data_IF_143127787799
#
_entry.id   IF_143127787799
#
_cell.length_a   1.000
_cell.length_b   1.000
_cell.length_c   1.000
_cell.angle_alpha   90.00
_cell.angle_beta   90.00
_cell.angle_gamma   90.00
#
_symmetry.space_group_name_H-M   'P 1'
#
loop_
_entity.id
_entity.type
_entity.pdbx_description
1 polymer ?
#
# COMPACT_ATOMS: atom_id res chain seq x y z
N UNK A 1 6.48 3.39 19.97
CA UNK A 1 5.80 4.06 18.80
C UNK A 1 6.70 4.57 17.68
N UNK A 2 7.23 3.94 16.71
CA UNK A 2 8.64 4.31 16.00
C UNK A 2 8.12 5.66 15.30
N UNK A 3 9.18 6.38 14.81
CA UNK A 3 9.16 7.78 13.81
C UNK A 3 9.79 6.79 12.74
N UNK A 4 9.05 7.42 11.60
CA UNK A 4 9.28 7.56 9.57
C UNK A 4 11.06 7.63 9.88
N UNK A 5 11.85 6.99 8.53
CA UNK A 5 12.82 7.45 8.29
C UNK A 5 12.77 8.86 8.08
N UNK A 6 14.12 9.54 8.38
CA UNK A 6 14.77 11.05 7.84
C UNK A 6 13.50 12.05 8.59
N UNK A 7 12.73 11.34 9.77
CA UNK A 7 12.04 12.48 10.59
C UNK A 7 12.98 13.37 11.40
N UNK A 8 13.84 13.16 11.50
CA UNK A 8 15.04 13.54 12.63
C UNK A 8 15.49 14.95 12.79
N UNK A 9 15.18 15.80 10.92
CA UNK A 9 15.69 17.07 11.20
C UNK A 9 14.19 17.34 11.48
N UNK A 10 12.99 17.06 11.21
CA UNK A 10 11.90 18.21 11.35
C UNK A 10 11.40 17.56 12.96
N UNK A 11 11.43 16.82 13.24
CA UNK A 11 11.98 16.87 15.32
C UNK A 11 12.40 18.07 15.67
N UNK A 12 14.22 17.53 15.62
CA UNK A 12 14.67 18.10 16.21
C UNK A 12 14.92 19.61 16.51
N UNK A 13 14.36 19.91 15.06
CA UNK A 13 14.65 21.56 14.80
C UNK A 13 13.46 22.22 15.49
N UNK A 14 12.08 21.57 15.92
CA UNK A 14 10.86 21.94 16.95
C UNK A 14 10.55 21.41 18.01
N UNK A 15 11.69 20.55 18.69
CA UNK A 15 12.68 20.42 19.87
C UNK A 15 13.60 21.76 20.80
N UNK A 16 14.34 21.93 19.48
CA UNK A 16 15.38 23.07 19.78
C UNK A 16 15.17 24.33 20.32
N UNK A 17 13.99 24.64 18.90
CA UNK A 17 13.11 25.95 18.97
C UNK A 17 12.36 25.94 20.48
N UNK A 18 11.62 25.16 20.60
CA UNK A 18 10.80 25.36 22.25
C UNK A 18 11.53 25.32 23.15
N UNK A 19 12.89 24.61 23.04
CA UNK A 19 13.52 24.59 24.27
C UNK A 19 14.08 25.64 24.56
N UNK A 20 14.64 26.65 23.14
CA UNK A 20 14.70 28.04 23.47
C UNK A 20 14.24 29.03 24.15
N UNK A 21 13.32 28.78 23.58
CA UNK A 21 11.52 29.56 23.72
C UNK A 21 11.48 29.63 25.15
N UNK A 22 11.62 28.33 25.56
CA UNK A 22 11.13 28.34 27.95
C UNK A 22 11.94 28.82 27.86
N UNK A 23 13.45 28.29 27.86
CA UNK A 23 14.72 29.31 28.45
C UNK A 23 14.90 30.75 28.29
N UNK A 24 14.42 31.73 27.17
CA UNK A 24 14.15 32.88 27.39
C UNK A 24 13.11 33.70 27.73
N UNK A 25 12.22 32.48 28.75
CA UNK A 25 10.95 33.44 29.35
C UNK A 25 9.60 33.53 28.19
N UNK A 26 9.56 32.91 27.36
CA UNK A 26 9.09 33.31 26.11
C UNK A 26 7.15 31.95 26.50
N UNK A 27 6.57 31.87 27.59
CA UNK A 27 5.95 30.94 27.95
C UNK A 27 4.63 30.79 26.78
N UNK A 28 3.98 31.98 26.54
CA UNK A 28 3.05 31.27 25.49
C UNK A 28 3.80 31.11 24.29
N UNK A 29 4.89 31.59 23.74
CA UNK A 29 5.41 30.79 22.31
C UNK A 29 6.18 30.02 22.03
N UNK A 30 6.54 29.85 23.60
CA UNK A 30 7.18 28.17 24.10
C UNK A 30 5.52 26.78 23.49
N UNK A 31 4.93 27.33 24.33
CA UNK A 31 3.41 26.47 24.75
C UNK A 31 3.06 26.08 22.86
N UNK A 32 3.01 27.33 22.14
CA UNK A 32 2.78 27.29 20.49
C UNK A 32 3.77 26.44 19.99
N UNK A 33 4.58 26.78 20.23
CA UNK A 33 6.09 25.48 19.51
C UNK A 33 6.32 24.03 19.89
N UNK A 34 5.43 23.99 21.00
CA UNK A 34 5.27 22.62 22.17
C UNK A 34 4.38 22.35 21.19
N UNK A 35 2.86 22.67 20.92
CA UNK A 35 1.85 22.07 20.24
C UNK A 35 2.50 21.49 18.68
N UNK A 36 3.31 22.84 18.20
CA UNK A 36 3.78 22.22 16.79
C UNK A 36 4.54 20.91 16.66
N UNK A 37 5.50 20.90 17.61
CA UNK A 37 6.34 19.58 17.99
C UNK A 37 5.40 18.69 18.13
N UNK A 38 4.56 18.89 18.98
CA UNK A 38 3.47 17.39 19.24
C UNK A 38 2.88 17.12 17.98
N UNK A 39 2.22 18.09 17.08
CA UNK A 39 1.82 17.25 15.79
C UNK A 39 2.96 16.81 14.91
N UNK A 40 4.23 17.58 14.83
CA UNK A 40 5.32 16.94 14.03
C UNK A 40 5.43 15.30 14.85
N UNK A 41 5.37 15.12 15.82
CA UNK A 41 5.80 13.67 16.26
C UNK A 41 4.28 13.03 15.65
N UNK A 42 3.39 13.12 15.95
CA UNK A 42 1.99 12.87 15.82
C UNK A 42 2.01 12.70 13.82
N UNK A 43 2.50 13.51 13.32
CA UNK A 43 2.54 13.23 12.10
C UNK A 43 3.61 11.89 11.57
N UNK A 44 4.97 12.15 11.63
CA UNK A 44 5.67 11.18 11.62
C UNK A 44 5.77 10.15 12.39
N UNK A 45 4.38 9.34 12.71
CA UNK A 45 4.38 7.98 13.53
C UNK A 45 4.66 6.99 12.24
N UNK A 46 5.14 5.85 12.93
CA UNK A 46 5.29 5.12 11.74
C UNK A 46 5.04 3.77 12.74
N UNK A 47 3.66 3.70 13.08
CA UNK A 47 3.13 2.13 13.94
C UNK A 47 3.55 0.83 13.15
N UNK A 48 3.76 -0.30 13.76
CA UNK A 48 4.06 -1.67 13.03
C UNK A 48 2.63 -2.13 12.82
N UNK A 49 2.60 -2.73 11.83
CA UNK A 49 1.52 -3.69 11.83
C UNK A 49 1.36 -4.85 11.16
N UNK A 50 0.33 -5.44 11.09
CA UNK A 50 0.24 -6.65 10.93
C UNK A 50 -0.89 -6.75 9.79
N UNK A 51 -0.73 -7.80 8.44
CA UNK A 51 -2.30 -8.17 7.78
C UNK A 51 -3.11 -8.73 8.45
N UNK A 52 -4.67 -8.15 7.95
CA UNK A 52 -5.58 -9.08 8.32
C UNK A 52 -6.03 -9.88 7.76
N UNK A 53 -5.60 -10.52 6.39
CA UNK A 53 -5.56 -11.84 5.74
C UNK A 53 -4.82 -11.77 4.88
N UNK A 54 -4.43 -12.92 3.93
CA UNK A 54 -3.95 -12.73 2.65
C UNK A 54 -4.52 -11.71 1.59
N UNK A 55 -3.89 -11.25 0.37
CA UNK A 55 -4.09 -10.19 -0.70
C UNK A 55 -3.61 -9.24 -1.10
N UNK A 56 -3.51 -8.59 -1.51
CA UNK A 56 -3.05 -7.27 -2.20
C UNK A 56 -3.44 -6.39 -0.93
N UNK A 57 -2.49 -5.61 -0.09
CA UNK A 57 -2.58 -4.88 0.73
C UNK A 57 -2.72 -3.31 0.07
N UNK A 58 -3.30 -2.41 1.11
CA UNK A 58 -3.53 -1.05 1.09
C UNK A 58 -2.30 -0.72 0.63
N UNK A 59 -2.00 0.49 -0.18
CA UNK A 59 -0.19 0.64 0.27
C UNK A 59 0.23 2.36 1.29
N UNK A 60 -1.33 2.81 1.47
CA UNK A 60 -1.61 3.81 1.99
C UNK A 60 -2.36 3.76 2.98
N UNK A 61 -2.57 4.56 4.11
CA UNK A 61 -3.87 5.12 5.32
C UNK A 61 -4.48 5.78 4.65
N UNK A 62 -5.94 6.28 4.93
CA UNK A 62 -6.44 7.53 4.28
C UNK A 62 -8.19 6.66 3.81
N UNK A 63 -8.44 7.20 2.74
CA UNK A 63 -9.73 7.36 2.08
C UNK A 63 -9.82 7.16 0.64
N UNK A 64 -10.34 5.79 0.10
CA UNK A 64 -10.49 5.94 -1.27
C UNK A 64 -11.05 6.19 -2.21
N UNK A 65 -10.70 7.37 -3.11
CA UNK A 65 -11.35 8.44 -3.53
C UNK A 65 -11.51 7.76 -5.23
N UNK A 66 -10.93 6.88 -5.54
CA UNK A 66 -11.20 5.82 -6.96
C UNK A 66 -10.95 4.82 -6.42
N UNK A 67 -12.05 3.80 -7.00
CA UNK A 67 -12.04 2.35 -6.93
C UNK A 67 -12.49 2.26 -8.50
N UNK A 68 -10.90 1.01 -9.41
CA UNK A 68 -11.77 0.31 -10.59
C UNK A 68 -10.42 -0.68 -10.56
N UNK A 69 -11.67 -1.98 -11.09
CA UNK A 69 -10.69 -3.17 -11.50
C UNK A 69 -9.15 -2.90 -11.76
N UNK A 70 -8.59 -2.25 -12.28
CA UNK A 70 -7.26 -2.16 -12.67
C UNK A 70 -6.59 -1.25 -11.83
N UNK A 71 -7.51 -0.06 -10.87
CA UNK A 71 -6.54 1.20 -10.23
C UNK A 71 -7.14 1.25 -9.14
N UNK A 72 -6.43 1.47 -7.58
CA UNK A 72 -7.26 2.27 -6.62
C UNK A 72 -6.59 3.06 -6.00
N UNK A 73 -7.26 4.44 -5.62
CA UNK A 73 -6.48 5.38 -5.29
C UNK A 73 -6.62 5.75 -3.55
N UNK A 74 -5.86 5.90 -3.08
CA UNK A 74 -6.19 6.49 -1.75
C UNK A 74 -5.75 7.73 -1.17
N UNK A 75 -6.37 8.48 -0.70
CA UNK A 75 -6.28 9.97 -0.13
C UNK A 75 -5.69 9.77 1.38
N UNK A 76 -4.63 10.26 1.60
CA UNK A 76 -4.62 10.61 2.52
C UNK A 76 -4.39 12.23 3.31
N UNK A 77 -5.25 12.57 4.33
CA UNK A 77 -5.80 13.49 5.43
C UNK A 77 -4.37 13.13 6.38
N UNK A 78 -4.28 14.85 6.88
CA UNK A 78 -3.22 14.91 7.80
C UNK A 78 -3.28 14.53 8.85
N UNK A 79 -4.31 13.76 9.48
CA UNK A 79 -4.21 12.67 10.67
C UNK A 79 -3.70 10.94 10.31
N UNK A 80 -3.80 10.86 9.04
CA UNK A 80 -3.50 10.33 8.46
C UNK A 80 -2.00 9.23 8.26
N UNK A 81 -1.46 8.11 8.86
CA UNK A 81 0.06 8.18 8.37
C UNK A 81 0.69 7.87 7.21
N UNK A 82 1.51 8.81 7.26
CA UNK A 82 2.06 9.12 5.66
C UNK A 82 3.04 8.00 5.19
N UNK A 83 3.81 7.41 6.18
CA UNK A 83 4.37 5.55 5.89
C UNK A 83 3.45 4.89 4.87
N UNK A 84 4.30 4.81 3.69
CA UNK A 84 3.64 4.04 2.41
C UNK A 84 4.06 2.84 2.35
N UNK A 85 3.35 1.63 2.05
CA UNK A 85 3.88 0.13 2.44
C UNK A 85 3.93 -0.86 0.91
N UNK A 86 4.53 -1.97 0.62
CA UNK A 86 4.74 -2.26 -0.04
C UNK A 86 3.06 -3.36 -0.58
N UNK A 87 2.27 -3.35 -1.53
CA UNK A 87 1.10 -3.72 -1.82
C UNK A 87 0.86 -5.08 -1.82
N UNK A 88 1.71 -6.13 -2.07
CA UNK A 88 2.37 -7.03 -2.13
C UNK A 88 3.94 -7.40 -2.80
N UNK A 89 4.58 -8.70 -2.21
CA UNK A 89 5.41 -9.25 -2.64
C UNK A 89 6.01 -8.91 -3.86
N UNK A 90 7.63 -8.80 -3.76
CA UNK A 90 8.26 -7.98 -5.28
C UNK A 90 9.38 -7.84 -5.50
N UNK A 91 9.89 -7.46 -6.15
CA UNK A 91 11.04 -6.94 -7.07
C UNK A 91 10.73 -5.57 -7.19
N UNK A 92 11.47 -4.41 -7.12
CA UNK A 92 11.51 -3.02 -7.52
C UNK A 92 12.08 -3.02 -8.95
N UNK A 93 11.42 -2.84 -9.92
CA UNK A 93 12.00 -2.63 -11.76
C UNK A 93 12.42 -1.65 -11.39
N UNK A 94 11.77 -0.22 -11.64
CA UNK A 94 12.06 1.48 -11.41
C UNK A 94 11.43 1.84 -10.13
N UNK A 95 12.51 3.40 -10.15
CA UNK A 95 11.69 4.45 -9.35
C UNK A 95 12.05 5.49 -10.16
N UNK A 96 10.64 6.25 -10.63
CA UNK A 96 10.97 7.47 -11.58
C UNK A 96 10.33 8.46 -10.78
N UNK A 97 11.63 9.95 -10.50
CA UNK A 97 10.90 10.87 -9.70
C UNK A 97 10.09 11.85 -10.76
N UNK A 98 9.02 12.37 -11.11
CA UNK A 98 8.75 13.39 -12.20
C UNK A 98 8.41 14.69 -11.41
N UNK A 99 9.23 15.66 -11.25
CA UNK A 99 8.45 17.18 -11.20
C UNK A 99 6.99 17.52 -11.48
N UNK A 100 6.56 18.17 -11.02
CA UNK A 100 5.01 18.21 -11.51
C UNK A 100 4.09 19.97 -10.58
N UNK A 101 3.10 20.11 -10.86
CA UNK A 101 1.87 21.02 -10.05
C UNK A 101 2.01 20.53 -9.06
N UNK A 102 0.91 21.50 -8.14
CA UNK A 102 1.56 21.71 -6.85
C UNK A 102 -0.34 21.72 -6.35
N UNK A 103 -1.08 20.79 -7.26
CA UNK A 103 -2.49 21.01 -6.64
C UNK A 103 -3.30 20.47 -5.69
N UNK A 104 -4.24 20.47 -4.58
CA UNK A 104 -4.39 19.74 -3.93
C UNK A 104 -4.52 18.37 -4.52
N UNK A 105 -4.77 17.70 -3.36
CA UNK A 105 -3.92 15.78 -3.74
C UNK A 105 -5.61 15.44 -4.12
N UNK A 106 -6.87 15.55 -3.85
CA UNK A 106 -8.10 15.58 -4.05
C UNK A 106 -8.74 15.46 -5.16
N UNK A 107 -8.49 16.27 -5.85
CA UNK A 107 -8.24 16.45 -7.20
C UNK A 107 -7.96 16.07 -8.43
N UNK A 108 -8.66 15.68 -9.24
CA UNK A 108 -8.58 14.75 -10.29
C UNK A 108 -7.37 15.08 -11.14
N UNK A 109 -7.03 16.45 -11.41
CA UNK A 109 -6.01 16.70 -12.00
C UNK A 109 -4.58 16.82 -11.43
N UNK A 110 -4.87 16.23 -9.83
CA UNK A 110 -3.51 16.35 -8.97
C UNK A 110 -2.82 15.08 -9.36
N UNK A 111 -3.13 14.34 -10.42
CA UNK A 111 -1.52 13.31 -11.19
C UNK A 111 -0.95 14.04 -11.99
N UNK A 112 -1.15 15.70 -11.88
CA UNK A 112 0.07 16.44 -12.81
C UNK A 112 1.07 17.12 -11.85
N UNK A 113 0.43 16.56 -10.27
CA UNK A 113 1.57 17.02 -9.18
C UNK A 113 2.93 16.34 -9.17
N UNK A 114 4.12 16.61 -8.44
CA UNK A 114 5.15 15.98 -8.33
C UNK A 114 4.90 14.49 -7.51
N UNK A 115 5.89 13.68 -8.42
CA UNK A 115 5.33 12.14 -8.24
C UNK A 115 6.47 11.45 -8.40
N UNK A 116 6.38 10.50 -7.61
CA UNK A 116 7.28 9.23 -7.11
C UNK A 116 6.60 8.14 -7.37
N UNK A 117 7.05 7.75 -9.07
CA UNK A 117 6.56 6.41 -9.65
C UNK A 117 7.40 4.98 -9.26
N UNK A 118 6.75 4.13 -9.38
CA UNK A 118 7.80 2.43 -8.63
C UNK A 118 6.80 1.35 -9.49
N UNK A 119 7.59 0.52 -10.32
CA UNK A 119 7.39 -0.45 -10.74
C UNK A 119 7.84 -1.48 -9.89
N UNK A 120 6.92 -2.40 -9.66
CA UNK A 120 7.21 -3.52 -8.92
C UNK A 120 6.70 -4.73 -9.57
N UNK A 121 7.47 -5.70 -9.76
CA UNK A 121 7.66 -7.14 -9.96
C UNK A 121 7.02 -7.75 -9.65
N UNK A 122 5.65 -8.83 -9.41
CA UNK A 122 5.14 -9.68 -8.18
C UNK A 122 5.40 -10.83 -9.12
N UNK A 123 4.68 -11.97 -8.02
CA UNK A 123 4.54 -13.35 -8.71
C UNK A 123 3.07 -13.08 -9.84
N UNK A 124 2.11 -12.42 -9.26
CA UNK A 124 0.92 -12.01 -10.37
C UNK A 124 1.22 -11.01 -11.64
N UNK A 125 2.58 -10.66 -11.88
CA UNK A 125 2.95 -9.54 -12.67
C UNK A 125 3.23 -8.53 -12.20
N UNK A 126 3.23 -7.08 -13.03
CA UNK A 126 4.00 -6.08 -13.00
C UNK A 126 2.63 -5.29 -12.08
N UNK A 127 2.82 -4.72 -11.24
CA UNK A 127 2.48 -3.81 -10.22
C UNK A 127 3.10 -2.35 -10.92
N UNK A 128 2.16 -0.74 -10.66
CA UNK A 128 2.81 0.09 -10.60
C UNK A 128 1.85 0.83 -9.44
N UNK A 129 3.36 1.34 -8.50
CA UNK A 129 2.68 2.60 -7.23
C UNK A 129 3.07 3.91 -7.68
N UNK A 130 2.15 4.54 -7.43
CA UNK A 130 2.58 6.12 -7.39
C UNK A 130 2.12 6.86 -6.55
N UNK A 131 3.06 7.32 -6.02
CA UNK A 131 2.99 8.99 -4.75
C UNK A 131 3.05 9.66 -5.11
N UNK A 132 2.09 10.40 -5.10
CA UNK A 132 1.98 11.89 -5.74
C UNK A 132 1.26 12.90 -4.39
N UNK A 133 2.20 14.27 -4.66
CA UNK A 133 2.25 15.23 -3.19
C UNK A 133 0.71 15.97 -3.40
N UNK A 134 0.82 17.01 -2.47
CA UNK A 134 -0.38 17.62 -2.58
C UNK A 134 0.69 19.21 -2.61
N UNK A 135 -0.37 19.91 -2.06
CA UNK A 135 -0.39 21.17 -1.92
C UNK A 135 1.15 21.98 -1.23
N UNK A 136 0.59 21.61 0.28
CA UNK A 136 1.74 22.11 1.22
C UNK A 136 3.35 22.04 0.91
N UNK A 137 3.49 20.64 1.66
CA UNK A 137 4.97 20.49 1.73
C UNK A 137 5.30 18.85 0.34
N UNK A 138 6.52 19.32 -0.45
CA UNK A 138 6.65 18.75 -1.28
C UNK A 138 7.44 17.99 -1.57
N UNK A 139 7.79 16.98 -0.57
CA UNK A 139 8.45 16.03 -0.14
C UNK A 139 8.12 14.46 -0.25
N UNK A 140 8.85 13.81 -1.43
CA UNK A 140 8.08 12.39 -1.16
C UNK A 140 9.87 11.83 -1.14
N UNK A 141 9.62 10.65 0.04
CA UNK A 141 11.21 10.14 0.87
C UNK A 141 11.07 8.71 -0.01
N UNK A 142 11.77 8.34 -0.68
CA UNK A 142 11.49 6.86 -1.34
C UNK A 142 12.90 6.40 -0.64
N UNK A 143 12.32 4.88 -0.16
CA UNK A 143 13.40 3.87 0.81
C UNK A 143 13.55 2.70 0.29
N UNK A 144 13.35 3.00 -0.91
CA UNK A 144 13.36 1.31 -2.04
C UNK A 144 14.09 1.88 -3.13
N UNK A 145 15.49 1.22 -3.68
CA UNK A 145 15.86 1.37 -5.29
C UNK A 145 15.64 0.45 -6.16
N UNK A 146 15.53 0.22 -7.67
CA UNK A 146 15.80 -0.69 -8.51
C UNK A 146 16.70 -1.79 -7.75
N UNK A 147 16.17 -2.99 -8.24
CA UNK A 147 16.68 -4.25 -7.46
C UNK A 147 15.91 -5.21 -5.93
N UNK A 148 15.62 -3.78 -5.07
CA UNK A 148 15.32 -4.14 -4.17
C UNK A 148 14.36 -5.16 -3.95
N UNK A 149 14.33 -6.67 -3.07
CA UNK A 149 13.02 -6.68 -2.52
C UNK A 149 12.25 -6.76 -1.42
N UNK A 150 11.30 -6.36 -1.76
CA UNK A 150 10.00 -6.19 -0.62
C UNK A 150 8.88 -7.09 -0.41
N UNK A 151 8.93 -7.35 1.07
CA UNK A 151 7.78 -8.08 1.34
C UNK A 151 6.28 -7.21 1.31
N UNK A 152 4.99 -7.84 1.33
CA UNK A 152 3.97 -7.34 1.60
C UNK A 152 3.46 -6.63 2.19
N UNK A 153 3.44 -5.21 2.78
CA UNK A 153 3.25 -4.07 4.06
C UNK A 153 4.74 -3.47 4.44
N UNK A 154 5.82 -4.10 3.92
CA UNK A 154 6.97 -3.55 4.27
C UNK A 154 6.61 -1.88 3.93
N UNK A 155 7.53 -1.18 4.06
CA UNK A 155 8.06 0.60 4.25
C UNK A 155 8.68 0.89 3.04
N UNK A 156 7.77 1.23 2.30
CA UNK A 156 8.61 1.68 0.81
C UNK A 156 8.37 2.83 0.52
N UNK A 157 8.14 4.18 1.45
CA UNK A 157 8.47 5.59 1.65
C UNK A 157 7.39 5.92 2.26
N UNK A 158 7.48 7.30 2.15
CA UNK A 158 6.67 8.35 2.94
C UNK A 158 6.62 9.48 1.97
N UNK A 159 5.44 10.22 2.13
CA UNK A 159 4.85 11.53 1.62
C UNK A 159 4.68 12.40 2.30
N UNK A 160 5.39 13.93 2.67
CA UNK A 160 4.86 14.94 4.04
C UNK A 160 3.64 15.57 3.19
N UNK A 161 2.43 15.90 3.80
CA UNK A 161 1.64 16.60 4.22
C UNK A 161 0.89 16.35 2.96
N UNK A 162 -0.28 15.83 3.34
CA UNK A 162 -1.52 15.82 2.42
C UNK A 162 -1.31 15.30 1.32
N UNK A 163 -1.91 14.10 0.59
CA UNK A 163 -0.94 13.50 -0.68
C UNK A 163 -2.07 12.30 -0.89
N UNK A 164 -1.84 11.58 -1.64
CA UNK A 164 -2.44 10.42 -2.78
C UNK A 164 -1.33 9.04 -3.24
N UNK A 165 -1.77 8.12 -2.47
CA UNK A 165 -1.36 6.88 -3.63
C UNK A 165 -1.84 6.20 -4.74
N UNK A 166 -1.35 5.78 -5.68
CA UNK A 166 -2.73 5.45 -6.45
C UNK A 166 -1.81 3.72 -6.77
N UNK A 167 -2.29 3.04 -7.08
CA UNK A 167 -2.05 1.37 -7.53
C UNK A 167 -2.49 0.86 -8.46
N UNK A 168 -1.91 -0.27 -9.22
CA UNK A 168 -2.34 -0.77 -10.27
C UNK A 168 -2.92 -1.83 -9.72
N UNK A 169 -4.49 -2.69 -10.01
CA UNK A 169 -4.64 -4.31 -9.27
C UNK A 169 -4.38 -4.98 -10.63
N UNK A 170 -3.65 -6.21 -10.24
CA UNK A 170 -3.34 -7.25 -10.97
C UNK A 170 -4.26 -8.42 -11.47
N UNK A 171 -4.31 -8.05 -12.80
CA UNK A 171 -5.15 -9.28 -13.52
C UNK A 171 -5.31 -10.55 -12.74
N UNK A 172 -6.69 -10.96 -12.60
CA UNK A 172 -7.42 -11.91 -11.95
C UNK A 172 -7.33 -11.93 -10.55
N UNK A 173 -7.32 -10.88 -9.70
CA UNK A 173 -7.84 -9.84 -8.56
C UNK A 173 -8.77 -9.76 -8.83
N UNK A 174 -10.30 -9.80 -7.58
CA UNK A 174 -11.16 -9.36 -7.64
C UNK A 174 -10.65 -7.80 -6.06
N UNK A 175 -11.19 -6.76 -6.56
CA UNK A 175 -11.15 -5.57 -5.97
C UNK A 175 -12.39 -6.05 -4.30
N UNK A 176 -12.09 -5.24 -3.29
CA UNK A 176 -12.86 -5.88 -2.03
C UNK A 176 -13.42 -4.36 -1.23
N UNK A 177 -12.75 -3.10 -1.97
CA UNK A 177 -13.32 -2.13 -1.39
C UNK A 177 -14.01 -1.04 -2.44
N UNK A 178 -14.78 -0.17 -1.99
CA UNK A 178 -15.35 0.58 -2.55
C UNK A 178 -14.91 2.51 -2.08
N UNK A 179 -15.48 3.17 -3.37
CA UNK A 179 -15.22 4.83 -3.34
C UNK A 179 -15.64 4.98 -1.53
N UNK A 180 -15.19 5.58 -0.60
CA UNK A 180 -15.22 6.44 0.44
C UNK A 180 -15.25 5.35 1.33
N UNK A 181 -14.36 4.16 1.56
CA UNK A 181 -13.94 3.26 2.39
C UNK A 181 -12.40 4.08 2.72
N UNK A 182 -12.07 3.80 4.25
CA UNK A 182 -11.12 3.73 4.95
C UNK A 182 -10.38 3.10 5.42
N UNK A 183 -9.10 3.33 4.84
CA UNK A 183 -8.28 2.01 4.80
C UNK A 183 -6.54 2.21 5.41
N UNK A 184 -5.92 1.02 5.64
CA UNK A 184 -5.02 1.50 6.64
C UNK A 184 -3.65 0.74 6.11
N UNK A 185 -2.66 1.51 5.33
CA UNK A 185 -1.30 0.65 4.70
C UNK A 185 -0.73 -0.26 5.67
N UNK A 186 -0.64 -1.44 4.95
CA UNK A 186 0.14 -2.84 5.54
C UNK A 186 -1.21 -3.57 6.18
N UNK A 187 -2.32 -2.93 6.32
CA UNK A 187 -3.10 -3.80 7.24
C UNK A 187 -4.42 -4.47 6.55
N UNK A 188 -5.23 -3.07 6.06
CA UNK A 188 -6.39 -3.37 5.23
C UNK A 188 -6.41 -4.18 3.61
N UNK A 189 -6.94 -5.43 3.33
CA UNK A 189 -6.56 -6.01 2.18
C UNK A 189 -7.64 -5.27 1.46
N UNK A 190 -6.84 -4.66 -0.06
CA UNK A 190 -7.66 -4.08 -1.16
C UNK A 190 -8.50 -4.64 -2.50
N UNK A 191 -7.76 -6.00 -2.26
CA UNK A 191 -8.65 -7.06 -3.53
C UNK A 191 -7.55 -8.19 -2.95
N UNK A 192 -8.35 -9.42 -3.83
CA UNK A 192 -7.88 -10.52 -3.04
C UNK A 192 -7.51 -11.38 -4.78
N UNK A 193 -6.57 -12.30 -4.80
CA UNK A 193 -6.75 -13.18 -5.93
C UNK A 193 -7.94 -14.24 -6.40
N UNK A 194 -8.24 -14.01 -7.88
CA UNK A 194 -9.67 -14.78 -7.85
C UNK A 194 -9.30 -16.66 -7.90
N UNK A 195 -9.65 -16.86 -7.01
CA UNK A 195 -9.69 -18.47 -7.59
C UNK A 195 -10.18 -18.93 -8.58
N UNK A 196 -9.00 -19.21 -9.52
CA UNK A 196 -9.70 -19.65 -11.22
C UNK A 196 -10.25 -21.05 -10.70
N UNK A 197 -11.59 -21.24 -11.23
CA UNK A 197 -12.72 -22.60 -11.02
C UNK A 197 -11.23 -23.91 -11.30
N UNK A 198 -11.19 -24.61 -10.69
CA UNK A 198 -9.74 -25.77 -10.97
C UNK A 198 -10.72 -26.74 -11.94
N UNK A 199 -9.88 -26.08 -13.65
CA UNK A 199 -10.47 -27.14 -14.41
C UNK A 199 -11.19 -28.41 -13.89
N UNK A 200 -12.12 -28.97 -13.44
CA UNK A 200 -12.87 -30.25 -13.62
C UNK A 200 -12.05 -30.95 -14.13
N UNK A 201 -11.18 -31.93 -13.54
CA UNK A 201 -10.55 -32.93 -14.10
C UNK A 201 -11.75 -33.80 -14.74
N UNK A 202 -12.09 -33.83 -15.74
CA UNK A 202 -12.84 -34.66 -16.54
C UNK A 202 -12.55 -36.32 -15.77
N UNK A 203 -13.30 -36.43 -15.34
CA UNK A 203 -14.03 -37.97 -14.55
C UNK A 203 -13.88 -39.14 -16.00
N UNK A 204 -12.21 -40.04 -15.87
CA UNK A 204 -12.81 -40.58 -16.99
C UNK A 204 -13.74 -41.49 -16.84
N UNK A 205 -14.92 -41.36 -17.84
CA UNK A 205 -16.15 -41.90 -17.80
C UNK A 205 -16.32 -43.55 -18.03
N UNK A 206 -16.13 -44.70 -16.59
CA UNK A 206 -16.37 -45.98 -16.78
C UNK A 206 -17.42 -46.27 -18.02
N UNK A 207 -16.83 -46.47 -18.88
CA UNK A 207 -17.64 -47.69 -20.36
C UNK A 207 -18.23 -49.33 -19.40
N UNK A 208 -19.55 -48.66 -19.14
CA UNK A 208 -20.16 -50.17 -18.74
C UNK A 208 -20.43 -51.13 -19.72
N UNK A 209 -19.32 -51.56 -19.88
CA UNK A 209 -19.45 -52.58 -21.00
C UNK A 209 -19.41 -54.20 -20.12
N UNK A 210 -20.64 -54.38 -20.34
CA UNK A 210 -21.42 -55.63 -19.52
C UNK A 210 -20.97 -56.71 -20.42
N UNK A 211 -19.71 -57.68 -20.21
CA UNK A 211 -19.92 -59.01 -21.30
C UNK A 211 -19.22 -59.42 -19.94
N UNK A 212 -20.17 -60.24 -18.97
CA UNK A 212 -19.97 -61.51 -18.17
C UNK A 212 -19.29 -62.59 -19.32
N UNK A 213 -17.90 -63.56 -19.27
CA UNK A 213 -17.48 -64.61 -19.82
C UNK A 213 -17.99 -65.43 -18.83
N UNK A 214 -19.15 -66.47 -19.50
CA UNK A 214 -19.44 -68.01 -18.79
C UNK A 214 -18.68 -68.22 -18.67
N UNK A 215 -18.78 -69.26 -17.21
CA UNK A 215 -17.44 -70.56 -17.01
C UNK A 215 -17.69 -71.82 -17.66
N UNK A 216 -16.71 -72.34 -17.69
CA UNK A 216 -16.51 -73.45 -18.19
C UNK A 216 -16.86 -74.46 -17.63
N UNK A 217 -18.59 -75.43 -17.58
CA UNK A 217 -18.19 -76.76 -16.62
C UNK A 217 -17.88 -77.93 -17.47
N UNK A 218 -17.08 -78.77 -16.59
CA UNK A 218 -16.74 -79.80 -16.84
C UNK A 218 -15.05 -79.97 -16.29
N UNK A 219 -15.24 -80.87 -15.39
CA UNK A 219 -14.29 -82.46 -15.73
C UNK A 219 -14.51 -83.29 -14.18
N UNK A 220 -15.44 -84.12 -14.00
CA UNK A 220 -15.09 -85.45 -13.23
C UNK A 220 -13.83 -86.44 -13.10
N UNK A 221 -12.98 -86.58 -12.26
CA UNK A 221 -12.79 -87.83 -11.38
C UNK A 221 -12.31 -87.61 -10.00
#
# INVERSE_FOLDING_TARGET
>A
MRLARDSRGWISVPIILTAALAAAGSWYISAAAFIGLAFMIFFHRDPDRMPQSEGMLSPADGRIIQASQDKVTVFMGLADVHVNRAPLDGTIISVEHRKGTHLPAFLSRASQNQQTRMRIQTAEGEIELCQITGTIVREIVCYVKPGDRVLRGERIGMIRFGSRVETTIPRGYKLLVSLGDSVRAGKTVIAVKCLSERSEVPVPSVSSDGSVPSAPSGVSL
#
